data_IF_706085024436
#
_entry.id   IF_706085024436
#
_cell.length_a   1.000
_cell.length_b   1.000
_cell.length_c   1.000
_cell.angle_alpha   90.00
_cell.angle_beta   90.00
_cell.angle_gamma   90.00
#
_symmetry.space_group_name_H-M   'P 1'
#
loop_
_entity.id
_entity.type
_entity.pdbx_description
1 polymer ?
#
# COMPACT_ATOMS: atom_id res chain seq x y z
N UNK A 1 4.32 0.53 -28.78
CA UNK A 1 4.83 2.11 -27.93
C UNK A 1 4.57 1.24 -26.44
N UNK A 2 5.77 1.41 -25.74
CA UNK A 2 5.19 1.33 -24.11
C UNK A 2 4.68 1.98 -23.55
N UNK A 3 3.50 1.78 -22.90
CA UNK A 3 2.58 2.70 -22.11
C UNK A 3 3.16 2.81 -20.87
N UNK A 4 4.17 3.98 -20.12
CA UNK A 4 4.71 4.05 -19.79
C UNK A 4 3.47 5.11 -18.43
N UNK A 5 3.19 3.63 -17.50
CA UNK A 5 1.96 4.32 -16.90
C UNK A 5 2.44 4.96 -15.60
N UNK A 6 2.84 6.43 -15.64
CA UNK A 6 2.69 7.53 -14.98
C UNK A 6 1.80 7.70 -13.94
N UNK A 7 2.55 7.41 -12.79
CA UNK A 7 1.64 7.22 -11.61
C UNK A 7 2.06 8.57 -11.05
N UNK A 8 1.21 9.57 -10.11
CA UNK A 8 0.90 10.80 -9.69
C UNK A 8 1.72 10.13 -8.14
N UNK A 9 1.34 9.26 -7.58
CA UNK A 9 2.04 9.11 -6.00
C UNK A 9 1.94 7.70 -5.79
N UNK A 10 3.01 7.09 -5.32
CA UNK A 10 3.12 5.37 -5.08
C UNK A 10 3.42 5.53 -3.67
N UNK A 11 3.02 4.57 -2.25
CA UNK A 11 3.39 4.40 -1.62
C UNK A 11 3.83 2.98 -1.12
N UNK A 12 4.48 3.03 -0.43
CA UNK A 12 5.39 1.93 -0.49
C UNK A 12 5.19 1.24 1.26
N UNK A 13 4.69 0.19 1.58
CA UNK A 13 3.97 -0.44 2.74
C UNK A 13 2.70 -0.36 3.27
N UNK A 14 2.09 -1.71 4.02
CA UNK A 14 0.88 -1.51 4.60
C UNK A 14 1.03 -1.38 5.60
N UNK A 15 1.47 -0.30 6.49
CA UNK A 15 1.63 -0.14 7.72
C UNK A 15 0.70 1.04 8.12
N UNK A 16 0.14 1.15 9.21
CA UNK A 16 -0.63 2.04 9.89
C UNK A 16 -0.42 3.59 9.11
N UNK A 17 0.60 4.06 8.59
CA UNK A 17 1.35 4.85 8.17
C UNK A 17 0.49 5.22 6.65
N UNK A 18 1.10 4.06 6.17
CA UNK A 18 0.61 3.76 4.81
C UNK A 18 -0.76 3.79 4.25
N UNK A 19 -1.13 3.52 5.18
CA UNK A 19 -3.23 3.24 5.00
C UNK A 19 -3.60 4.82 5.00
N UNK A 20 -2.76 5.18 6.12
CA UNK A 20 -3.66 6.74 6.43
C UNK A 20 -3.30 7.37 5.12
N UNK A 21 -1.44 7.50 4.92
CA UNK A 21 -1.35 8.22 3.53
C UNK A 21 -2.44 7.71 2.57
N UNK A 22 -2.67 6.92 1.94
CA UNK A 22 -3.38 6.24 0.93
C UNK A 22 -4.66 6.86 0.51
N UNK A 23 -5.28 6.96 1.95
CA UNK A 23 -6.70 7.39 2.36
C UNK A 23 -6.45 9.18 2.19
N UNK A 24 -5.50 9.66 2.93
CA UNK A 24 -5.60 11.16 2.48
C UNK A 24 -5.16 11.55 1.33
N UNK A 25 -4.16 10.84 0.18
CA UNK A 25 -3.98 10.92 -0.86
C UNK A 25 -4.92 10.74 -2.26
N UNK A 26 -5.56 9.54 -1.71
CA UNK A 26 -6.93 9.53 -2.46
C UNK A 26 -8.56 10.47 -2.25
N UNK A 27 -8.01 11.12 -1.04
CA UNK A 27 -9.08 12.49 -0.88
C UNK A 27 -8.67 13.83 -1.51
N UNK A 28 -7.15 13.78 -1.65
CA UNK A 28 -6.97 14.94 -2.55
C UNK A 28 -7.04 14.51 -4.18
N UNK A 29 -7.38 13.80 -4.59
CA UNK A 29 -7.98 13.01 -6.03
C UNK A 29 -6.62 12.69 -6.85
N UNK A 30 -5.77 11.89 -5.99
CA UNK A 30 -4.35 11.83 -6.63
C UNK A 30 -4.03 10.61 -7.14
N UNK A 31 -5.47 9.35 -6.86
CA UNK A 31 -5.40 8.06 -7.05
C UNK A 31 -4.07 7.18 -7.01
N UNK A 32 -3.90 7.38 -5.83
CA UNK A 32 -2.97 6.53 -5.01
C UNK A 32 -2.52 4.91 -5.59
N UNK A 33 -1.47 4.83 -5.93
CA UNK A 33 -0.69 3.47 -6.06
C UNK A 33 -0.24 2.55 -4.68
N UNK A 34 -0.74 1.78 -3.69
CA UNK A 34 -0.17 1.46 -2.65
C UNK A 34 0.06 0.17 -3.02
N UNK A 35 1.41 -0.16 -2.48
CA UNK A 35 2.51 -1.34 -2.64
C UNK A 35 2.33 -1.89 -1.51
N UNK A 36 2.10 -3.01 -0.84
CA UNK A 36 2.47 -3.98 0.35
C UNK A 36 3.06 -4.84 0.04
N UNK A 37 4.09 -4.82 0.94
CA UNK A 37 5.07 -6.50 1.67
C UNK A 37 3.86 -6.86 1.30
N UNK A 38 4.50 -8.39 1.53
CA UNK A 38 4.04 -9.88 2.30
C UNK A 38 3.63 -9.48 3.86
N UNK A 39 2.14 -9.68 4.25
CA UNK A 39 1.90 -9.23 5.65
C UNK A 39 2.56 -10.56 6.13
N UNK A 40 3.24 -10.65 7.14
CA UNK A 40 3.63 -11.58 8.25
C UNK A 40 2.26 -11.54 9.16
N UNK A 41 1.16 -11.82 8.65
CA UNK A 41 0.66 -12.35 9.94
C UNK A 41 0.91 -13.67 10.64
N UNK A 42 1.45 -13.48 12.01
CA UNK A 42 2.27 -14.12 12.79
C UNK A 42 1.28 -15.26 12.51
N UNK A 43 1.31 -16.80 12.10
CA UNK A 43 1.14 -17.80 11.91
C UNK A 43 1.40 -18.60 13.41
N UNK A 44 0.69 -18.29 14.45
CA UNK A 44 0.25 -18.90 15.65
C UNK A 44 0.33 -20.57 15.00
N UNK A 45 1.32 -21.25 14.60
CA UNK A 45 0.99 -22.30 14.93
C UNK A 45 0.78 -23.00 16.59
N UNK A 46 -0.61 -23.54 16.61
CA UNK A 46 -0.89 -23.68 17.77
C UNK A 46 -0.21 -25.15 18.05
N UNK A 47 1.09 -25.34 18.41
CA UNK A 47 1.65 -26.42 18.83
C UNK A 47 1.53 -26.07 20.68
N UNK A 48 0.76 -25.85 21.03
CA UNK A 48 0.07 -26.55 22.74
C UNK A 48 -1.25 -27.17 22.57
#
# INVERSE_FOLDING_TARGET
MEDNLIRKLIILGSGPTGYTAAVYAARAGLAPCLITGRETRWSINNDY
#
